data_IF_248738368790
#
_entry.id   IF_248738368790
#
_cell.length_a   1.000
_cell.length_b   1.000
_cell.length_c   1.000
_cell.angle_alpha   90.00
_cell.angle_beta   90.00
_cell.angle_gamma   90.00
#
_symmetry.space_group_name_H-M   'P 1'
#
loop_
_entity.id
_entity.type
_entity.pdbx_description
1 polymer ?
#
# COMPACT_ATOMS: atom_id res chain seq x y z
N UNK A 1 49.12 -1.88 21.66
CA UNK A 1 47.27 -2.72 21.31
C UNK A 1 47.42 -3.73 20.33
N UNK A 2 48.26 -4.48 20.75
CA UNK A 2 48.54 -5.82 19.01
C UNK A 2 48.09 -7.29 19.25
N UNK A 3 48.09 -7.60 20.35
CA UNK A 3 47.74 -8.88 21.19
C UNK A 3 46.42 -8.89 21.42
N UNK A 4 45.59 -8.37 21.60
CA UNK A 4 44.05 -8.75 22.31
C UNK A 4 43.33 -9.48 21.14
N UNK A 5 43.09 -10.60 21.83
CA UNK A 5 41.61 -11.54 21.01
C UNK A 5 40.91 -10.66 19.82
N UNK A 6 40.61 -11.25 18.76
CA UNK A 6 39.33 -10.53 18.11
C UNK A 6 37.84 -11.31 18.01
N UNK A 7 38.18 -12.57 18.62
CA UNK A 7 36.64 -13.59 18.50
C UNK A 7 36.33 -13.43 20.09
N UNK A 8 34.64 -13.63 20.27
CA UNK A 8 33.86 -13.69 21.61
C UNK A 8 33.26 -15.08 21.46
N UNK A 9 33.25 -16.37 22.52
CA UNK A 9 33.97 -15.99 23.97
C UNK A 9 35.41 -16.13 23.73
N UNK A 10 36.41 -15.77 24.87
CA UNK A 10 38.00 -15.93 24.72
C UNK A 10 38.16 -15.78 26.19
N UNK A 11 39.40 -16.63 26.51
CA UNK A 11 39.71 -16.89 27.85
C UNK A 11 41.05 -16.02 28.40
N UNK A 12 40.91 -14.83 27.12
CA UNK A 12 42.21 -14.55 27.75
C UNK A 12 41.92 -12.48 28.26
N UNK A 13 41.09 -12.36 28.23
CA UNK A 13 40.39 -11.02 28.75
C UNK A 13 40.35 -10.09 27.44
N UNK A 14 39.82 -10.75 26.46
CA UNK A 14 39.77 -9.73 25.30
C UNK A 14 38.22 -9.42 25.81
N UNK A 15 37.75 -8.59 24.34
CA UNK A 15 36.42 -7.97 24.10
C UNK A 15 35.45 -8.53 24.70
N UNK A 16 34.44 -8.14 25.39
CA UNK A 16 33.44 -8.77 26.03
C UNK A 16 32.15 -8.35 25.50
N UNK A 17 30.54 -8.79 25.06
CA UNK A 17 29.80 -8.18 24.55
C UNK A 17 29.01 -7.64 26.03
N UNK A 18 28.54 -6.08 25.29
CA UNK A 18 27.86 -5.36 26.32
C UNK A 18 26.54 -5.29 26.47
N UNK A 19 25.97 -6.00 27.60
CA UNK A 19 24.02 -5.99 27.43
C UNK A 19 23.72 -4.83 27.87
N UNK A 20 22.83 -4.48 26.99
CA UNK A 20 22.41 -3.27 26.71
C UNK A 20 20.91 -3.46 27.27
N UNK A 21 20.87 -3.41 28.97
CA UNK A 21 19.27 -3.65 29.62
C UNK A 21 18.13 -2.91 29.27
N UNK A 22 18.42 -1.94 28.45
CA UNK A 22 17.63 -0.58 27.86
C UNK A 22 16.60 -0.96 26.50
N UNK A 23 17.68 -2.32 25.58
CA UNK A 23 17.51 -2.67 24.53
C UNK A 23 15.72 -3.79 24.80
N UNK A 24 14.83 -3.24 23.35
CA UNK A 24 13.46 -3.70 23.75
C UNK A 24 14.12 -5.66 23.54
N UNK A 25 13.42 -6.13 24.48
CA UNK A 25 13.34 -7.92 24.39
C UNK A 25 12.20 -8.29 23.67
N UNK A 26 11.39 -7.61 23.37
CA UNK A 26 10.43 -8.11 22.36
C UNK A 26 10.96 -8.55 21.19
N UNK A 27 10.36 -9.20 20.71
CA UNK A 27 10.62 -9.81 18.80
C UNK A 27 9.41 -9.58 18.29
N UNK A 28 8.95 -8.56 17.68
CA UNK A 28 8.09 -8.39 16.40
C UNK A 28 7.62 -9.63 15.79
N UNK A 29 6.84 -10.57 16.03
CA UNK A 29 6.63 -11.30 14.80
C UNK A 29 6.16 -10.70 14.46
N UNK A 30 5.84 -10.89 12.70
CA UNK A 30 4.70 -10.79 11.87
C UNK A 30 3.87 -11.65 11.40
N UNK A 31 3.24 -11.96 12.04
CA UNK A 31 1.88 -12.93 12.59
C UNK A 31 0.95 -13.54 11.33
N UNK A 32 0.84 -12.01 10.98
CA UNK A 32 -0.28 -11.86 9.01
C UNK A 32 0.15 -11.08 8.13
N UNK A 33 -0.04 -11.36 7.18
CA UNK A 33 -0.17 -10.32 5.59
C UNK A 33 -1.55 -9.91 5.92
N UNK A 34 -1.16 -8.81 5.94
CA UNK A 34 -2.87 -7.92 6.27
C UNK A 34 -3.20 -8.30 5.82
N UNK A 35 -4.89 -8.77 6.09
CA UNK A 35 -6.17 -8.02 5.22
C UNK A 35 -6.04 -6.47 5.09
N UNK A 36 -6.31 -6.33 3.59
CA UNK A 36 -6.25 -4.84 3.34
C UNK A 36 -7.26 -3.93 4.23
N UNK A 37 -6.25 -3.34 5.17
CA UNK A 37 -7.00 -2.31 5.54
C UNK A 37 -8.01 -0.91 4.98
N UNK A 38 -8.64 -1.39 4.18
CA UNK A 38 -9.73 0.02 3.37
C UNK A 38 -10.40 1.15 4.23
N UNK A 39 -10.56 0.57 5.29
CA UNK A 39 -11.43 1.90 5.94
C UNK A 39 -10.99 3.23 5.24
N UNK A 40 -9.51 3.48 5.85
CA UNK A 40 -9.46 4.99 5.82
C UNK A 40 -9.69 5.55 4.48
N UNK A 41 -9.40 4.56 3.18
CA UNK A 41 -9.58 5.14 2.10
C UNK A 41 -10.76 5.56 1.73
N UNK A 42 -11.72 4.21 2.41
CA UNK A 42 -13.42 4.51 2.13
C UNK A 42 -13.57 5.93 3.32
N UNK A 43 -13.36 6.25 4.16
CA UNK A 43 -13.28 7.44 4.83
C UNK A 43 -12.96 8.78 4.32
N UNK A 44 -11.81 8.85 3.48
CA UNK A 44 -11.53 9.86 2.63
C UNK A 44 -12.28 9.86 1.77
N UNK A 45 -12.90 9.01 0.94
CA UNK A 45 -13.94 9.32 -0.65
C UNK A 45 -15.08 9.66 -0.22
N UNK A 46 -15.35 8.83 1.07
CA UNK A 46 -17.39 9.76 2.21
C UNK A 46 -16.92 11.01 2.69
N UNK A 47 -16.09 11.45 3.80
CA UNK A 47 -15.90 12.18 4.74
C UNK A 47 -15.00 13.56 4.13
N UNK A 48 -14.06 13.18 3.69
CA UNK A 48 -13.46 14.74 2.88
C UNK A 48 -13.32 14.49 2.27
N UNK A 49 -13.88 13.65 0.59
CA UNK A 49 -14.47 14.67 -0.33
C UNK A 49 -15.58 15.39 -0.33
N UNK A 50 -15.99 16.43 0.35
CA UNK A 50 -16.97 17.57 0.68
C UNK A 50 -18.17 17.38 -0.40
N UNK A 51 -17.59 17.54 -2.06
CA UNK A 51 -18.84 17.59 -3.10
C UNK A 51 -18.80 16.47 -3.45
N UNK A 52 -19.43 16.27 -4.69
CA UNK A 52 -19.03 15.49 -5.95
C UNK A 52 -18.24 15.47 -7.21
N UNK A 53 -17.88 17.12 -6.91
CA UNK A 53 -16.96 17.62 -8.18
C UNK A 53 -15.60 17.32 -7.62
N UNK A 54 -15.13 17.45 -6.30
CA UNK A 54 -13.97 16.47 -6.06
C UNK A 54 -13.83 14.99 -6.46
N UNK A 55 -14.81 14.27 -5.79
CA UNK A 55 -15.17 12.80 -6.45
C UNK A 55 -14.91 13.06 -7.50
N UNK A 56 -15.61 13.24 -8.38
CA UNK A 56 -15.40 13.58 -9.97
C UNK A 56 -14.40 13.47 -10.64
N UNK A 57 -13.61 14.65 -9.95
CA UNK A 57 -12.14 15.00 -10.15
C UNK A 57 -11.14 13.80 -9.33
N UNK A 58 -11.35 12.94 -8.36
CA UNK A 58 -10.72 11.36 -8.22
C UNK A 58 -11.28 10.66 -9.17
N UNK A 59 -12.26 10.46 -9.65
CA UNK A 59 -12.36 9.75 -10.60
C UNK A 59 -11.79 9.61 -11.94
N UNK A 60 -12.25 11.23 -12.60
CA UNK A 60 -11.47 11.35 -13.89
C UNK A 60 -10.07 10.73 -13.58
N UNK A 61 -9.18 11.32 -12.71
CA UNK A 61 -7.36 11.14 -12.42
C UNK A 61 -7.17 9.49 -12.56
N UNK A 62 -8.10 9.00 -11.79
CA UNK A 62 -7.98 7.06 -12.02
C UNK A 62 -8.28 6.66 -13.20
N UNK A 63 -9.44 7.10 -13.59
CA UNK A 63 -9.81 6.46 -15.20
C UNK A 63 -8.41 6.52 -16.29
N UNK A 64 -8.14 8.08 -16.38
CA UNK A 64 -7.16 8.54 -17.12
C UNK A 64 -5.98 7.85 -17.07
N UNK A 65 -5.40 7.04 -15.55
CA UNK A 65 -4.50 6.36 -15.55
C UNK A 65 -4.23 5.09 -15.61
N UNK A 66 -5.66 4.21 -16.12
CA UNK A 66 -6.02 3.07 -15.93
C UNK A 66 -6.83 2.87 -17.43
N UNK A 67 -7.08 3.95 -18.28
CA UNK A 67 -7.36 3.34 -19.83
C UNK A 67 -5.89 3.03 -20.31
N UNK A 68 -4.66 3.23 -19.75
CA UNK A 68 -3.62 2.50 -21.02
C UNK A 68 -3.44 0.90 -20.44
N UNK A 69 -4.20 0.45 -19.03
CA UNK A 69 -3.49 -0.33 -18.33
C UNK A 69 -4.32 -1.54 -19.07
N UNK A 70 -3.40 -3.08 -18.95
CA UNK A 70 -3.78 -4.53 -19.69
C UNK A 70 -4.98 -4.74 -18.72
N UNK A 71 -5.60 -5.67 -18.87
CA UNK A 71 -6.41 -6.67 -17.95
C UNK A 71 -5.12 -7.81 -17.78
N UNK A 72 -5.12 -8.56 -16.73
CA UNK A 72 -5.96 -8.76 -15.74
C UNK A 72 -5.79 -7.41 -14.22
N UNK A 73 -4.74 -6.52 -14.71
CA UNK A 73 -4.55 -5.88 -13.68
C UNK A 73 -5.89 -4.44 -13.56
N UNK A 74 -6.37 -4.21 -14.61
CA UNK A 74 -7.90 -2.91 -14.78
C UNK A 74 -8.39 -3.93 -14.11
N UNK A 75 -9.41 -5.35 -14.21
CA UNK A 75 -10.19 -5.60 -13.41
C UNK A 75 -9.71 -5.96 -11.82
N UNK A 76 -8.38 -6.08 -11.52
CA UNK A 76 -8.10 -5.84 -10.27
C UNK A 76 -8.69 -4.66 -9.86
N UNK A 77 -7.74 -3.76 -10.05
CA UNK A 77 -7.93 -2.27 -9.68
C UNK A 77 -9.48 -1.80 -9.24
N UNK A 78 -10.51 -2.24 -10.50
CA UNK A 78 -12.06 -2.14 -10.06
C UNK A 78 -12.28 -2.74 -8.95
N UNK A 79 -11.97 -4.40 -8.87
CA UNK A 79 -12.12 -4.73 -7.41
C UNK A 79 -11.85 -4.49 -5.67
N UNK A 80 -10.59 -3.63 -6.20
CA UNK A 80 -9.99 -2.82 -4.79
C UNK A 80 -11.22 -1.24 -4.84
N UNK A 81 -10.97 -0.92 -5.47
CA UNK A 81 -11.70 0.35 -5.58
C UNK A 81 -13.31 0.04 -5.12
N UNK A 82 -14.22 -0.86 -5.74
CA UNK A 82 -15.19 -1.10 -5.47
C UNK A 82 -15.09 -1.96 -3.88
N UNK A 83 -14.00 -2.57 -3.03
CA UNK A 83 -14.06 -2.78 -1.63
C UNK A 83 -13.42 -1.66 -0.90
N UNK A 84 -13.23 -0.50 -1.48
CA UNK A 84 -13.07 1.04 -0.91
C UNK A 84 -14.62 1.47 -0.65
N UNK A 85 -15.17 1.85 -2.26
CA UNK A 85 -16.54 1.92 -2.07
C UNK A 85 -17.05 1.42 -3.33
N UNK A 86 -18.42 1.38 -3.29
CA UNK A 86 -19.24 0.77 -4.43
C UNK A 86 -19.60 1.70 -5.59
N UNK A 87 -19.66 2.98 -5.14
CA UNK A 87 -19.79 3.99 -6.19
C UNK A 87 -18.49 4.69 -6.78
N UNK A 88 -17.65 5.01 -6.04
CA UNK A 88 -15.77 4.77 -6.85
C UNK A 88 -15.95 4.19 -7.55
N UNK A 89 -16.12 2.51 -7.51
CA UNK A 89 -15.60 1.22 -8.15
C UNK A 89 -16.26 1.75 -9.26
N UNK A 90 -17.52 1.90 -9.62
CA UNK A 90 -18.42 1.38 -10.77
C UNK A 90 -18.58 3.03 -11.31
N UNK A 91 -17.80 4.13 -10.54
CA UNK A 91 -17.99 5.20 -11.54
C UNK A 91 -16.45 5.20 -12.50
N UNK A 92 -15.30 4.46 -11.88
CA UNK A 92 -13.77 4.55 -12.79
C UNK A 92 -14.42 3.44 -13.70
N UNK A 93 -14.99 2.36 -13.14
CA UNK A 93 -15.06 1.30 -14.24
C UNK A 93 -16.26 1.61 -15.70
N UNK A 94 -17.03 2.43 -15.68
CA UNK A 94 -17.84 2.60 -16.53
C UNK A 94 -17.12 3.73 -17.53
N UNK A 95 -15.88 4.98 -16.22
CA UNK A 95 -15.52 5.86 -16.90
C UNK A 95 -14.26 5.08 -18.12
N UNK A 96 -13.76 4.27 -17.76
CA UNK A 96 -12.60 3.14 -18.49
C UNK A 96 -13.15 2.67 -19.42
N UNK A 97 -14.23 1.94 -19.33
CA UNK A 97 -15.09 1.20 -20.31
C UNK A 97 -15.14 2.30 -21.86
N UNK A 98 -16.00 3.21 -21.39
CA UNK A 98 -16.15 4.82 -22.16
C UNK A 98 -15.08 5.37 -22.73
N UNK A 99 -14.03 5.20 -22.31
CA UNK A 99 -12.83 5.96 -22.69
C UNK A 99 -12.16 4.91 -24.06
N UNK A 100 -12.77 3.81 -23.72
CA UNK A 100 -11.58 2.42 -24.30
C UNK A 100 -12.77 2.68 -25.66
N UNK A 101 -14.07 2.37 -24.94
CA UNK A 101 -14.78 2.43 -26.57
C UNK A 101 -14.77 3.64 -27.24
N UNK A 102 -14.41 4.38 -27.05
CA UNK A 102 -14.22 5.98 -27.94
C UNK A 102 -12.79 6.09 -28.73
N UNK A 103 -11.83 5.37 -27.72
CA UNK A 103 -10.74 5.15 -28.47
C UNK A 103 -10.72 4.02 -29.91
N UNK A 104 -11.80 3.20 -29.49
CA UNK A 104 -11.35 2.23 -30.61
C UNK A 104 -12.67 2.52 -31.71
N UNK A 105 -13.45 3.44 -32.03
CA UNK A 105 -14.21 4.57 -32.37
C UNK A 105 -13.55 5.58 -33.69
N UNK A 106 -12.42 6.07 -33.21
CA UNK A 106 -12.02 7.27 -34.12
C UNK A 106 -10.52 6.37 -34.82
#
# INVERSE_FOLDING_TARGET
MKDVPNYYPNSFSGPVPFLDDSRPKEKLLVLQRHAVDLSQAAYFYNNVLENDAQRQRLVNVLVTSLVPVKEPVQSRSFKLLHLIDKDLGNRVEIGVKAAALAASTG
#
